data_IF_949035091314
#
_entry.id   IF_949035091314
#
_cell.length_a   1.000
_cell.length_b   1.000
_cell.length_c   1.000
_cell.angle_alpha   90.00
_cell.angle_beta   90.00
_cell.angle_gamma   90.00
#
_symmetry.space_group_name_H-M   'P 1'
#
loop_
_entity.id
_entity.type
_entity.pdbx_description
1 polymer ?
#
# COMPACT_ATOMS: atom_id res chain seq x y z
N UNK A 1 -8.03 41.85 -49.65
CA UNK A 1 -8.60 41.50 -47.94
C UNK A 1 -7.49 39.70 -48.04
N UNK A 2 -6.64 40.09 -47.22
CA UNK A 2 -5.63 39.21 -46.80
C UNK A 2 -6.41 38.08 -45.48
N UNK A 3 -7.24 37.08 -45.57
CA UNK A 3 -7.38 36.39 -44.47
C UNK A 3 -6.24 35.78 -44.00
N UNK A 4 -5.44 36.06 -43.32
CA UNK A 4 -4.62 36.18 -42.08
C UNK A 4 -5.13 34.09 -41.90
N UNK A 5 -4.84 32.90 -42.45
CA UNK A 5 -5.19 31.82 -42.18
C UNK A 5 -4.12 31.66 -41.37
N UNK A 6 -4.08 31.89 -39.56
CA UNK A 6 -3.49 31.08 -38.75
C UNK A 6 -3.77 30.02 -38.68
N UNK A 7 -2.17 29.04 -38.53
CA UNK A 7 -2.15 27.80 -38.07
C UNK A 7 -3.28 27.41 -37.10
N UNK A 8 -3.93 26.48 -37.06
CA UNK A 8 -4.79 25.88 -35.69
C UNK A 8 -3.91 25.76 -34.93
N UNK A 9 -3.67 25.89 -33.64
CA UNK A 9 -3.09 25.20 -32.51
C UNK A 9 -2.68 23.77 -32.87
N UNK A 10 -3.39 22.93 -33.08
CA UNK A 10 -3.48 21.27 -32.93
C UNK A 10 -2.12 20.92 -33.74
N UNK A 11 -2.03 22.06 -35.44
CA UNK A 11 -0.53 21.57 -35.94
C UNK A 11 0.26 21.71 -34.96
N UNK A 12 0.78 23.32 -34.37
CA UNK A 12 2.15 23.57 -33.11
C UNK A 12 2.38 22.39 -32.84
N UNK A 13 1.40 21.52 -32.14
CA UNK A 13 1.81 20.46 -31.25
C UNK A 13 1.98 19.32 -31.99
N UNK A 14 2.37 18.71 -33.46
CA UNK A 14 2.69 17.63 -33.63
C UNK A 14 4.06 18.02 -34.05
N UNK A 15 4.76 18.99 -33.87
CA UNK A 15 6.04 18.95 -34.37
C UNK A 15 7.28 18.23 -32.89
N UNK A 16 6.32 17.83 -31.61
CA UNK A 16 7.39 17.98 -30.44
C UNK A 16 7.11 16.67 -29.98
N UNK A 17 6.50 15.50 -30.71
CA UNK A 17 6.12 14.48 -30.18
C UNK A 17 7.27 13.68 -30.60
N UNK A 18 7.95 12.57 -29.67
CA UNK A 18 8.32 11.82 -30.18
C UNK A 18 7.26 10.66 -31.27
N UNK A 19 8.32 10.11 -32.26
CA UNK A 19 7.51 9.54 -33.77
C UNK A 19 7.01 8.06 -32.74
N UNK A 20 5.24 7.98 -32.94
CA UNK A 20 5.08 7.06 -32.52
C UNK A 20 4.08 7.40 -31.12
N UNK A 21 4.50 8.27 -30.44
CA UNK A 21 3.23 8.38 -29.38
C UNK A 21 2.01 9.29 -29.60
N UNK A 22 0.82 8.88 -29.50
CA UNK A 22 -0.51 9.70 -29.45
C UNK A 22 -0.46 10.27 -28.35
N UNK A 23 -0.51 11.79 -28.14
CA UNK A 23 -0.58 12.52 -27.68
C UNK A 23 -1.50 12.38 -26.80
N UNK A 24 -2.00 12.79 -25.58
CA UNK A 24 -3.28 12.35 -24.71
C UNK A 24 -3.89 10.99 -24.19
N UNK A 25 -3.31 10.30 -24.90
CA UNK A 25 -3.69 9.05 -24.03
C UNK A 25 -2.39 8.22 -23.25
N UNK A 26 -2.89 8.08 -22.20
CA UNK A 26 -2.56 7.80 -20.60
C UNK A 26 -2.20 6.24 -20.91
N UNK A 27 -0.95 5.68 -20.97
CA UNK A 27 -0.79 4.28 -20.55
C UNK A 27 -1.16 3.95 -19.56
N UNK A 28 -1.38 2.38 -19.18
CA UNK A 28 -1.74 1.96 -18.89
C UNK A 28 -0.55 1.41 -18.08
N UNK A 29 -0.01 0.81 -16.19
CA UNK A 29 1.38 0.67 -15.72
C UNK A 29 1.85 -0.47 -16.47
N UNK A 30 1.05 -1.19 -16.73
CA UNK A 30 1.38 -2.32 -17.50
C UNK A 30 1.96 -2.04 -19.16
N UNK A 31 1.54 -1.11 -19.87
CA UNK A 31 2.43 -0.61 -21.06
C UNK A 31 3.84 0.26 -20.28
N UNK A 32 3.73 1.38 -19.53
CA UNK A 32 4.98 1.24 -18.93
C UNK A 32 5.73 0.36 -18.03
N UNK A 33 5.43 -0.98 -18.12
CA UNK A 33 6.26 -2.02 -17.87
C UNK A 33 6.42 -2.28 -16.10
N UNK A 34 5.46 -1.79 -15.39
CA UNK A 34 5.08 -1.32 -14.16
C UNK A 34 3.93 -2.63 -13.74
N UNK A 35 4.59 -3.50 -12.64
CA UNK A 35 3.27 -4.81 -12.42
C UNK A 35 2.10 -3.87 -11.82
N UNK A 36 1.22 -4.37 -12.34
CA UNK A 36 0.03 -3.74 -11.61
C UNK A 36 -0.22 -4.20 -9.84
N UNK A 37 -0.40 -2.84 -9.56
CA UNK A 37 -0.67 -3.18 -7.80
C UNK A 37 -1.82 -4.17 -8.10
N UNK A 38 -2.07 -5.20 -8.14
CA UNK A 38 -2.75 -6.77 -7.47
C UNK A 38 -2.88 -6.29 -6.12
N UNK A 39 -4.46 -5.75 -5.92
CA UNK A 39 -5.06 -6.41 -4.12
C UNK A 39 -5.42 -7.02 -4.62
N UNK A 40 -5.55 -8.63 -4.04
CA UNK A 40 -6.13 -9.38 -4.34
C UNK A 40 -6.53 -10.36 -3.10
N UNK A 41 -8.10 -9.90 -3.18
CA UNK A 41 -9.02 -10.23 -1.54
C UNK A 41 -9.08 -11.74 -1.74
N UNK A 42 -8.80 -12.15 -0.27
CA UNK A 42 -9.00 -13.62 -0.04
C UNK A 42 -9.50 -13.69 1.38
N UNK A 43 -10.60 -14.65 1.42
CA UNK A 43 -11.25 -15.09 2.44
C UNK A 43 -10.22 -16.23 2.73
N UNK A 44 -9.99 -16.29 4.21
CA UNK A 44 -9.26 -17.36 5.02
C UNK A 44 -10.34 -18.08 6.04
N UNK A 45 -11.45 -17.25 6.52
CA UNK A 45 -12.12 -17.79 7.60
C UNK A 45 -13.32 -17.53 7.36
N UNK A 46 -14.80 -17.87 7.65
CA UNK A 46 -16.06 -17.64 7.23
C UNK A 46 -16.12 -16.09 8.28
N UNK A 47 -15.87 -15.26 7.72
CA UNK A 47 -15.83 -13.41 8.07
C UNK A 47 -15.20 -12.73 8.11
N UNK A 48 -13.89 -13.12 7.95
CA UNK A 48 -12.77 -12.65 8.05
C UNK A 48 -12.14 -12.03 6.27
N UNK A 49 -12.48 -10.90 6.05
CA UNK A 49 -11.39 -10.58 4.87
C UNK A 49 -10.22 -10.45 4.90
N UNK A 50 -9.15 -10.75 3.82
CA UNK A 50 -7.67 -10.53 4.10
C UNK A 50 -7.95 -10.16 2.50
N UNK A 51 -6.57 -9.08 2.51
CA UNK A 51 -6.16 -8.33 1.36
C UNK A 51 -5.17 -9.03 1.40
N UNK A 52 -4.52 -8.41 -0.09
CA UNK A 52 -2.98 -8.79 -0.23
C UNK A 52 -2.55 -7.74 -0.82
N UNK A 53 -1.48 -6.99 -0.46
CA UNK A 53 -1.24 -5.94 -1.50
C UNK A 53 0.73 -5.98 -1.40
N UNK A 54 0.75 -5.87 -3.32
CA UNK A 54 1.95 -6.07 -3.56
C UNK A 54 3.03 -4.77 -3.68
N UNK A 55 4.00 -5.01 -3.75
CA UNK A 55 5.16 -3.48 -4.35
C UNK A 55 5.48 -3.01 -3.24
N UNK A 56 5.58 -1.44 -3.58
CA UNK A 56 6.14 -0.58 -2.51
C UNK A 56 5.24 0.50 -1.84
N UNK A 57 3.86 0.03 -1.88
CA UNK A 57 2.72 0.83 -1.58
C UNK A 57 2.41 -0.06 -0.30
N UNK A 58 2.53 0.48 1.11
CA UNK A 58 2.00 0.59 2.17
C UNK A 58 0.15 0.31 2.06
N UNK A 59 0.27 -0.86 3.07
CA UNK A 59 -1.45 -1.39 3.67
C UNK A 59 -2.54 0.16 3.68
N UNK A 60 -3.43 0.22 3.32
CA UNK A 60 -4.24 1.55 3.21
C UNK A 60 -4.50 2.04 4.91
N UNK A 61 -4.80 3.10 4.99
CA UNK A 61 -5.48 3.47 6.13
C UNK A 61 -6.55 3.13 6.61
N UNK A 62 -7.56 2.78 5.70
CA UNK A 62 -9.42 2.30 5.49
C UNK A 62 -9.33 0.92 4.48
N UNK A 63 -9.85 -0.07 4.94
CA UNK A 63 -10.29 -1.16 4.56
C UNK A 63 -11.70 -1.46 5.01
N UNK A 64 -11.53 -2.75 4.50
CA UNK A 64 -13.28 -3.48 4.93
C UNK A 64 -13.33 -3.66 6.18
N UNK A 65 -14.40 -2.98 7.31
CA UNK A 65 -14.44 -3.36 8.44
C UNK A 65 -14.05 -4.73 8.89
N UNK A 66 -13.63 -5.00 10.32
CA UNK A 66 -12.66 -5.86 10.94
C UNK A 66 -11.99 -7.30 9.91
N UNK A 67 -11.25 -6.48 8.97
CA UNK A 67 -10.46 -6.65 7.95
C UNK A 67 -9.05 -6.99 8.36
N UNK A 68 -8.40 -7.82 7.38
CA UNK A 68 -6.49 -8.05 7.52
C UNK A 68 -6.19 -7.56 6.26
N UNK A 69 -5.22 -7.13 6.12
CA UNK A 69 -4.14 -6.61 5.08
C UNK A 69 -3.00 -7.50 5.25
N UNK A 70 -2.37 -7.87 4.58
CA UNK A 70 -0.92 -8.53 4.35
C UNK A 70 -0.03 -7.67 3.15
N UNK A 71 1.21 -7.15 3.73
CA UNK A 71 2.18 -6.16 2.59
C UNK A 71 2.92 -7.70 2.28
N UNK A 72 2.83 -7.95 0.81
CA UNK A 72 3.90 -8.99 0.66
C UNK A 72 5.08 -8.15 -0.62
N UNK A 73 5.93 -8.71 0.22
CA UNK A 73 7.66 -8.05 -0.42
C UNK A 73 7.82 -8.38 -2.14
N UNK A 74 8.62 -8.03 -2.37
CA UNK A 74 9.11 -8.77 -4.43
C UNK A 74 9.86 -10.53 -4.05
N UNK A 75 10.07 -10.93 -2.43
CA UNK A 75 10.62 -12.29 -2.18
C UNK A 75 9.05 -12.95 -2.07
N UNK A 76 8.38 -12.64 -1.96
CA UNK A 76 6.87 -13.16 -1.88
C UNK A 76 6.48 -13.83 0.17
N UNK A 77 7.50 -12.80 0.82
CA UNK A 77 7.52 -12.45 2.13
C UNK A 77 6.45 -11.85 2.53
N UNK A 78 5.65 -11.75 3.88
CA UNK A 78 4.56 -10.85 4.30
C UNK A 78 5.60 -9.95 5.19
N UNK A 79 5.34 -9.07 5.01
CA UNK A 79 6.52 -7.75 5.51
C UNK A 79 6.28 -7.07 6.74
N UNK A 80 4.46 -6.89 6.58
CA UNK A 80 3.77 -6.17 7.71
C UNK A 80 2.28 -7.13 6.92
N UNK A 81 1.64 -7.17 8.24
CA UNK A 81 -0.13 -7.40 8.57
C UNK A 81 -0.54 -6.42 9.34
N UNK A 82 -1.45 -5.63 8.32
CA UNK A 82 -2.44 -4.77 9.19
C UNK A 82 -3.81 -5.02 9.44
N UNK A 83 -4.54 -4.76 10.59
CA UNK A 83 -6.06 -5.28 10.72
C UNK A 83 -6.78 -4.02 11.25
N UNK A 84 -8.02 -3.75 11.03
CA UNK A 84 -9.13 -2.90 10.24
C UNK A 84 -10.05 -3.47 12.02
N UNK A 85 -10.24 -2.15 12.67
CA UNK A 85 -11.30 -2.23 13.05
C UNK A 85 -12.88 -2.45 12.42
N UNK A 86 -14.02 -1.77 13.58
CA UNK A 86 -15.13 -2.32 12.89
C UNK A 86 -15.95 -0.97 12.33
N UNK A 87 -14.95 0.42 11.99
CA UNK A 87 -14.87 1.18 11.55
C UNK A 87 -14.46 1.14 10.28
N UNK A 88 -13.54 0.04 10.33
CA UNK A 88 -12.77 0.12 8.69
C UNK A 88 -11.47 0.48 8.86
N UNK A 89 -10.95 1.40 9.79
CA UNK A 89 -9.80 2.39 10.04
C UNK A 89 -8.77 1.18 9.93
N UNK A 90 -7.38 1.29 10.18
CA UNK A 90 -5.95 0.56 10.76
C UNK A 90 -6.24 0.97 11.79
N UNK A 91 -6.27 -0.28 12.60
CA UNK A 91 -6.18 -0.19 14.50
C UNK A 91 -4.62 -0.62 14.69
N UNK A 92 -4.49 -1.76 13.82
CA UNK A 92 -2.52 -2.05 14.05
C UNK A 92 -1.99 -2.65 13.14
N UNK A 93 -0.74 -2.36 13.21
CA UNK A 93 0.03 -2.92 11.63
C UNK A 93 1.01 -4.15 13.09
N UNK A 94 1.35 -5.28 12.43
CA UNK A 94 2.02 -6.13 12.52
C UNK A 94 2.93 -6.11 11.48
N UNK A 95 5.18 -5.83 12.29
CA UNK A 95 6.04 -5.46 11.38
C UNK A 95 6.92 -6.88 11.54
N UNK A 96 7.26 -7.49 10.42
CA UNK A 96 8.47 -8.60 10.90
C UNK A 96 9.88 -8.49 10.67
N UNK A 97 10.16 -7.30 10.70
CA UNK A 97 11.38 -6.56 10.78
C UNK A 97 11.46 -5.15 11.15
N UNK A 98 12.88 -4.90 11.44
CA UNK A 98 13.64 -3.67 12.43
C UNK A 98 13.85 -2.55 10.69
N UNK A 99 12.86 -2.63 9.69
CA UNK A 99 13.14 -1.79 8.85
C UNK A 99 14.43 -1.29 8.13
N UNK A 100 15.47 -2.09 8.60
CA UNK A 100 16.94 -1.68 8.44
C UNK A 100 17.31 -0.43 9.63
N UNK A 101 16.86 -0.36 10.48
CA UNK A 101 16.57 0.42 11.77
C UNK A 101 16.72 -0.31 13.16
N UNK A 102 18.16 -1.14 13.23
CA UNK A 102 17.98 -1.91 14.38
C UNK A 102 18.36 -0.74 16.20
N UNK A 103 18.72 0.73 15.90
CA UNK A 103 18.54 1.40 16.68
C UNK A 103 16.99 1.82 17.28
N UNK A 104 16.27 1.51 16.74
CA UNK A 104 14.89 2.52 16.66
C UNK A 104 13.70 1.27 16.93
N UNK A 105 14.04 0.20 16.26
CA UNK A 105 13.34 -1.12 16.27
C UNK A 105 13.98 -2.07 16.77
N UNK A 106 14.32 -2.44 17.78
CA UNK A 106 14.98 -3.13 18.64
C UNK A 106 14.15 -4.22 19.58
N UNK A 107 12.88 -4.41 18.90
CA UNK A 107 12.44 -5.61 19.15
C UNK A 107 12.13 -7.25 19.00
N UNK A 108 12.03 -7.96 19.50
CA UNK A 108 12.10 -9.71 19.12
C UNK A 108 13.29 -10.09 18.69
N UNK A 109 13.00 -11.12 17.41
CA UNK A 109 14.63 -11.66 17.61
C UNK A 109 15.18 -10.67 16.21
N UNK A 110 14.32 -10.28 15.38
CA UNK A 110 14.24 -9.85 14.07
C UNK A 110 13.84 -8.32 14.39
N UNK A 111 13.25 -8.00 14.96
CA UNK A 111 12.97 -6.73 15.07
C UNK A 111 11.89 -6.85 14.98
N UNK A 112 10.98 -7.34 15.09
CA UNK A 112 9.60 -7.91 14.81
C UNK A 112 8.67 -6.92 16.06
N UNK A 113 7.57 -5.92 15.54
CA UNK A 113 6.71 -5.23 16.69
C UNK A 113 5.42 -4.89 16.34
N UNK A 114 4.85 -4.18 16.82
CA UNK A 114 3.38 -3.87 16.71
C UNK A 114 3.10 -2.46 16.71
N UNK A 115 2.53 -2.04 15.95
CA UNK A 115 2.32 -0.21 16.07
C UNK A 115 0.69 -0.30 15.96
N UNK A 116 -0.04 0.24 17.13
CA UNK A 116 -1.28 0.67 17.58
C UNK A 116 -1.80 2.03 17.27
N UNK A 117 -2.20 2.01 16.28
CA UNK A 117 -2.85 3.19 16.01
C UNK A 117 -4.04 4.39 16.80
N UNK A 118 -3.96 5.64 17.11
CA UNK A 118 -4.93 5.96 17.24
C UNK A 118 -5.69 7.35 15.81
N UNK A 119 -6.23 7.42 15.57
CA UNK A 119 -7.16 8.40 14.41
C UNK A 119 -7.58 9.76 15.21
N UNK A 120 -7.33 10.64 14.69
CA UNK A 120 -8.26 11.75 14.69
C UNK A 120 -9.38 11.91 13.20
N UNK A 121 -10.83 12.98 13.51
CA UNK A 121 -12.01 12.93 12.75
C UNK A 121 -11.43 13.14 11.63
N UNK A 122 -9.77 13.65 11.46
CA UNK A 122 -9.90 14.44 10.19
C UNK A 122 -9.09 13.04 9.35
N UNK A 123 -9.26 12.22 9.88
CA UNK A 123 -8.32 10.90 9.32
C UNK A 123 -6.84 11.04 9.44
N UNK A 124 -6.00 11.99 9.95
CA UNK A 124 -4.57 11.77 10.17
C UNK A 124 -4.36 10.95 11.47
N UNK A 125 -2.93 10.69 11.69
CA UNK A 125 -2.42 10.05 12.75
C UNK A 125 -2.35 10.87 13.82
N UNK A 126 -2.83 10.59 15.23
CA UNK A 126 -3.40 11.35 16.40
C UNK A 126 -1.88 10.66 17.21
N UNK A 127 -2.01 9.42 17.41
CA UNK A 127 -0.86 8.63 17.86
C UNK A 127 -0.56 7.28 17.42
N UNK A 128 0.96 6.70 17.05
CA UNK A 128 1.05 5.42 17.25
C UNK A 128 2.18 5.11 18.67
N UNK A 129 1.65 3.97 19.11
CA UNK A 129 2.62 3.06 20.16
C UNK A 129 2.54 2.07 19.54
N UNK A 130 4.27 1.82 19.73
CA UNK A 130 4.93 0.63 19.22
C UNK A 130 5.67 0.37 20.76
N UNK A 131 5.21 -1.54 20.56
CA UNK A 131 6.16 -2.32 21.80
C UNK A 131 6.31 -3.62 21.22
N UNK A 132 7.00 -4.52 21.33
CA UNK A 132 6.98 -5.96 21.17
C UNK A 132 5.38 -6.68 21.18
N UNK A 133 5.79 -8.03 20.25
CA UNK A 133 4.35 -8.58 20.19
C UNK A 133 4.06 -9.19 21.08
N UNK A 134 3.22 -9.57 22.02
CA UNK A 134 2.67 -10.45 23.09
C UNK A 134 3.13 -11.93 22.59
N UNK A 135 2.74 -13.03 23.59
CA UNK A 135 3.20 -14.45 23.05
C UNK A 135 1.67 -14.65 22.49
N UNK A 136 0.70 -14.24 22.93
CA UNK A 136 -0.55 -14.71 21.98
C UNK A 136 -0.99 -14.06 20.47
N UNK A 137 0.15 -13.13 20.71
CA UNK A 137 -0.23 -12.22 19.36
C UNK A 137 0.64 -13.08 18.43
N UNK A 138 1.93 -13.31 19.10
CA UNK A 138 2.69 -14.37 17.96
C UNK A 138 2.23 -15.48 17.22
N UNK A 139 1.57 -16.33 18.92
CA UNK A 139 0.65 -17.82 18.37
C UNK A 139 -0.69 -17.23 17.24
N UNK A 140 -1.07 -16.34 17.49
CA UNK A 140 -2.21 -16.08 16.86
C UNK A 140 -1.49 -15.60 15.02
N UNK A 141 -0.46 -15.23 14.74
CA UNK A 141 0.10 -14.81 13.44
C UNK A 141 1.53 -15.86 13.04
N UNK A 142 1.40 -16.66 13.43
CA UNK A 142 2.55 -17.98 13.26
C UNK A 142 2.56 -18.01 12.50
N UNK A 143 1.92 -17.94 11.09
CA UNK A 143 1.37 -17.86 10.05
C UNK A 143 2.49 -17.21 9.08
N UNK A 144 3.01 -15.98 9.48
CA UNK A 144 3.91 -14.96 8.84
C UNK A 144 5.44 -14.67 9.73
N UNK A 145 5.43 -15.23 11.17
CA UNK A 145 6.49 -15.30 12.12
C UNK A 145 7.50 -16.13 11.61
#
# INVERSE_FOLDING_TARGET
MDFYNKPSPALFLMHYGLKGMKWGVRRTPEELGHKPKQMVEKTTEPGIIKTTVYGHSATPKQAAPNSIADHVRDDGKVDVRSFYDEDGWKAKDIHLSNHGNPKHHSFGEHGEHIDLYEWNEDGSVKRIERRELTDDERKENEDIL
#
